data_IF_828867149722
#
_entry.id   IF_828867149722
#
_cell.length_a   1.000
_cell.length_b   1.000
_cell.length_c   1.000
_cell.angle_alpha   90.00
_cell.angle_beta   90.00
_cell.angle_gamma   90.00
#
_symmetry.space_group_name_H-M   'P 1'
#
loop_
_entity.id
_entity.type
_entity.pdbx_description
1 polymer ?
#
# COMPACT_ATOMS: atom_id res chain seq x y z
N UNK A 1 6.13 -15.30 -3.66
CA UNK A 1 5.90 -13.69 -4.05
C UNK A 1 5.96 -13.18 -2.92
N UNK A 2 7.07 -11.89 -3.05
CA UNK A 2 6.93 -11.41 -1.81
C UNK A 2 5.88 -10.21 -1.48
N UNK A 3 5.66 -9.91 -0.15
CA UNK A 3 4.34 -9.34 0.20
C UNK A 3 5.08 -7.88 1.35
N UNK A 4 4.87 -6.93 0.33
CA UNK A 4 5.15 -5.72 0.71
C UNK A 4 3.86 -4.48 1.28
N UNK A 5 4.01 -3.80 2.24
CA UNK A 5 3.05 -3.28 3.15
C UNK A 5 3.91 -2.14 3.24
N UNK A 6 2.81 -0.63 2.11
CA UNK A 6 3.52 0.61 2.08
C UNK A 6 2.29 1.40 2.91
N UNK A 7 2.74 1.97 3.82
CA UNK A 7 1.83 2.80 5.01
C UNK A 7 2.11 4.11 4.47
N UNK A 8 0.97 5.35 4.12
CA UNK A 8 0.57 6.10 3.44
C UNK A 8 0.59 6.01 2.03
N UNK A 9 0.47 5.16 1.44
CA UNK A 9 0.41 4.62 -0.17
C UNK A 9 -0.33 5.41 -0.79
N UNK A 10 -1.26 6.12 -0.29
CA UNK A 10 -2.30 7.07 -1.08
C UNK A 10 -1.52 8.32 -1.35
N UNK A 11 -0.65 8.44 -0.27
CA UNK A 11 -0.09 10.37 -0.78
C UNK A 11 0.67 10.10 -1.76
N UNK A 12 1.59 11.35 -2.15
CA UNK A 12 2.00 11.56 -3.29
C UNK A 12 3.26 10.82 -3.42
N UNK A 13 3.84 10.49 -2.71
CA UNK A 13 5.07 10.17 -2.58
C UNK A 13 5.09 8.55 -2.85
N UNK A 14 4.36 8.13 -1.39
CA UNK A 14 3.95 6.86 -1.48
C UNK A 14 3.40 6.09 -2.43
N UNK A 15 2.27 6.70 -3.24
CA UNK A 15 1.89 6.34 -4.36
C UNK A 15 3.14 6.12 -5.81
N UNK A 16 3.37 7.10 -5.67
CA UNK A 16 4.96 6.91 -6.90
C UNK A 16 5.97 5.65 -6.43
N UNK A 17 5.92 5.22 -4.96
CA UNK A 17 6.54 3.92 -4.52
C UNK A 17 5.84 2.90 -5.29
N UNK A 18 4.44 2.51 -4.94
CA UNK A 18 3.73 1.54 -5.00
C UNK A 18 3.91 1.17 -6.74
N UNK A 19 3.74 2.55 -7.76
CA UNK A 19 3.76 2.24 -8.69
C UNK A 19 4.87 1.64 -9.09
N UNK A 20 6.26 2.18 -8.64
CA UNK A 20 7.52 2.10 -9.33
C UNK A 20 7.82 0.52 -8.94
N UNK A 21 7.20 0.23 -7.33
CA UNK A 21 7.15 -1.29 -6.88
C UNK A 21 6.54 -2.37 -7.93
N UNK A 22 5.32 -2.06 -8.43
CA UNK A 22 4.72 -3.21 -9.02
C UNK A 22 4.92 -3.04 -10.60
N UNK A 23 5.34 -2.03 -10.49
CA UNK A 23 6.11 -2.25 -12.58
C UNK A 23 7.64 -2.79 -12.46
N UNK A 24 8.41 -2.74 -11.13
CA UNK A 24 9.90 -3.45 -11.60
C UNK A 24 9.99 -4.60 -10.30
N UNK A 25 9.08 -5.01 -9.77
CA UNK A 25 9.39 -6.41 -9.29
C UNK A 25 7.90 -6.97 -9.32
N UNK A 26 8.16 -7.66 -10.73
CA UNK A 26 6.91 -8.79 -10.99
C UNK A 26 6.60 -9.81 -10.14
N UNK A 27 6.87 -9.78 -9.17
CA UNK A 27 7.35 -11.10 -7.60
C UNK A 27 6.52 -10.18 -6.46
N UNK A 28 6.51 -9.14 -6.62
CA UNK A 28 5.81 -8.58 -5.42
C UNK A 28 4.31 -8.05 -5.53
N UNK A 29 3.57 -8.68 -4.40
CA UNK A 29 2.20 -8.46 -4.11
C UNK A 29 2.46 -7.02 -3.34
N UNK A 30 1.71 -6.28 -3.31
CA UNK A 30 1.58 -4.33 -2.95
C UNK A 30 0.37 -4.37 -2.06
N UNK A 31 -0.02 -4.42 -0.73
CA UNK A 31 -0.92 -3.45 0.14
C UNK A 31 -0.76 -2.44 0.23
N UNK A 32 -1.23 -1.13 0.16
CA UNK A 32 -1.47 0.15 0.43
C UNK A 32 -2.33 0.16 1.80
N UNK A 33 -1.51 0.81 2.85
CA UNK A 33 -2.50 0.65 3.95
C UNK A 33 -2.74 2.95 4.16
N UNK A 34 -3.89 3.41 4.05
CA UNK A 34 -3.75 4.82 4.47
C UNK A 34 -5.14 4.90 4.82
N UNK A 35 -4.86 5.88 5.97
CA UNK A 35 -6.04 6.73 6.35
C UNK A 35 -6.76 7.47 5.78
N UNK A 36 -6.49 8.09 4.36
CA UNK A 36 -6.91 8.96 3.33
C UNK A 36 -7.44 10.04 4.15
N UNK A 37 -6.38 10.88 4.93
CA UNK A 37 -6.64 12.28 5.27
C UNK A 37 -5.89 13.22 4.55
N UNK A 38 -5.65 14.81 4.80
CA UNK A 38 -5.39 15.51 4.31
C UNK A 38 -4.77 15.29 2.84
N UNK A 39 -3.48 14.35 3.48
CA UNK A 39 -2.54 14.18 2.13
C UNK A 39 -2.77 13.35 1.23
N UNK A 40 -3.36 12.51 1.26
CA UNK A 40 -3.72 10.90 1.01
C UNK A 40 -4.74 10.83 0.45
N UNK A 41 -4.88 10.87 -1.23
CA UNK A 41 -6.56 10.57 -1.89
C UNK A 41 -6.17 9.64 -2.79
N UNK A 42 -6.98 8.62 -2.60
CA UNK A 42 -7.05 7.42 -3.20
C UNK A 42 -7.30 7.68 -4.96
N UNK A 43 -7.64 8.68 -5.28
CA UNK A 43 -7.11 8.86 -6.75
C UNK A 43 -5.53 8.47 -7.36
N UNK A 44 -4.46 9.02 -6.10
CA UNK A 44 -3.01 8.69 -6.37
C UNK A 44 -3.00 7.40 -6.57
N UNK A 45 -3.81 6.13 -6.69
CA UNK A 45 -3.75 4.90 -6.88
C UNK A 45 -4.51 4.34 -8.32
N UNK A 46 -5.35 5.21 -8.90
CA UNK A 46 -5.95 4.65 -9.82
C UNK A 46 -5.11 3.49 -11.22
N UNK A 47 -3.58 4.39 -11.35
CA UNK A 47 -3.21 3.85 -12.54
C UNK A 47 -3.04 2.32 -11.87
N UNK A 48 -3.11 1.81 -10.70
CA UNK A 48 -2.90 0.45 -9.94
C UNK A 48 -4.00 -0.08 -9.68
N UNK A 49 -5.33 0.77 -9.47
CA UNK A 49 -6.57 0.05 -9.02
C UNK A 49 -7.12 -1.51 -9.33
N UNK A 50 -6.63 -1.58 -10.23
CA UNK A 50 -7.04 -2.94 -10.76
C UNK A 50 -6.01 -3.90 -11.36
N UNK A 51 -4.61 -3.61 -10.58
CA UNK A 51 -3.55 -4.61 -10.65
C UNK A 51 -4.50 -5.71 -9.45
N UNK A 52 -4.44 -6.83 -9.81
CA UNK A 52 -4.19 -7.86 -8.89
C UNK A 52 -3.36 -8.35 -7.91
N UNK A 53 -2.19 -7.87 -8.24
CA UNK A 53 -0.87 -7.88 -7.02
C UNK A 53 -1.12 -6.58 -6.01
N UNK A 54 -2.02 -5.90 -6.09
CA UNK A 54 -2.16 -4.53 -5.48
C UNK A 54 -3.36 -4.15 -4.58
N UNK A 55 -3.73 -4.31 -3.17
CA UNK A 55 -4.53 -4.08 -2.41
C UNK A 55 -4.15 -2.93 -2.16
N UNK A 56 -5.94 -2.13 -1.68
CA UNK A 56 -5.78 -1.05 -0.66
C UNK A 56 -6.75 -1.20 0.27
N UNK A 57 -6.24 -0.88 1.74
CA UNK A 57 -6.65 -1.43 2.46
C UNK A 57 -6.53 0.35 3.41
N UNK A 58 -8.04 1.29 3.86
CA UNK A 58 -7.97 2.25 4.44
C UNK A 58 -8.07 2.46 6.03
N UNK A 59 -7.19 2.79 6.78
CA UNK A 59 -6.65 2.78 8.03
C UNK A 59 -5.91 3.67 8.52
N UNK A 60 -5.96 3.42 9.87
CA UNK A 60 -4.83 4.10 10.64
C UNK A 60 -3.70 2.95 10.70
N UNK A 61 -2.25 3.05 10.73
CA UNK A 61 -1.19 2.64 11.20
C UNK A 61 -1.11 2.28 12.13
N UNK A 62 -1.69 3.01 13.18
CA UNK A 62 -1.51 3.71 14.81
C UNK A 62 -2.73 2.50 15.30
N UNK A 63 -3.42 2.43 15.04
CA UNK A 63 -4.53 1.56 14.81
C UNK A 63 -3.95 -0.01 14.96
N UNK A 64 -3.73 -0.94 15.72
CA UNK A 64 -3.06 -2.48 16.44
C UNK A 64 -3.73 -3.18 15.83
N UNK A 65 -5.35 -3.47 15.28
CA UNK A 65 -6.19 -3.67 14.86
C UNK A 65 -6.29 -4.23 13.50
N UNK A 66 -6.55 -2.85 12.74
CA UNK A 66 -5.77 -3.45 11.58
C UNK A 66 -4.44 -3.01 11.20
N UNK A 67 -3.72 -2.64 11.73
CA UNK A 67 -1.95 -2.68 11.14
C UNK A 67 -1.15 -4.21 11.38
N UNK A 68 -1.69 -4.24 12.36
CA UNK A 68 -1.17 -6.08 12.92
C UNK A 68 -1.07 -7.04 12.07
N UNK A 69 -2.16 -7.57 11.64
CA UNK A 69 -2.30 -8.83 10.73
C UNK A 69 -1.86 -8.54 9.69
N UNK A 70 -1.78 -6.85 8.89
CA UNK A 70 -1.26 -6.59 7.64
C UNK A 70 0.51 -6.86 7.49
N UNK A 71 1.19 -6.14 8.76
CA UNK A 71 2.46 -6.25 9.12
C UNK A 71 2.85 -7.61 9.29
N UNK A 72 2.39 -8.18 9.79
CA UNK A 72 2.76 -10.11 10.46
C UNK A 72 2.60 -10.65 8.96
N UNK A 73 1.53 -9.98 8.08
CA UNK A 73 1.73 -10.74 6.56
C UNK A 73 2.42 -10.65 5.62
N UNK A 74 3.28 -9.65 6.15
CA UNK A 74 4.19 -8.35 4.88
C UNK A 74 5.71 -8.94 5.25
N UNK A 75 6.09 -9.02 4.30
CA UNK A 75 7.77 -9.56 4.01
C UNK A 75 8.58 -8.27 4.33
N UNK A 76 8.23 -7.32 3.72
CA UNK A 76 8.86 -5.95 3.81
C UNK A 76 7.44 -4.88 4.17
N UNK A 77 7.82 -3.35 4.94
CA UNK A 77 7.16 -2.47 5.60
C UNK A 77 7.74 -1.34 4.91
N UNK A 78 6.91 -0.81 4.16
CA UNK A 78 7.81 0.89 3.84
C UNK A 78 6.73 1.76 4.19
#
# INVERSE_FOLDING_TARGET
MVKVLVTGGAGFIGSNFVRYALAAHQDWQVTTLDKLTYAGRIENLDSVRNNPRHRFVQGDVADAKVAAPLVQSAARTA
#
